data_IF_304658637746
#
_entry.id   IF_304658637746
#
_cell.length_a   1.000
_cell.length_b   1.000
_cell.length_c   1.000
_cell.angle_alpha   90.00
_cell.angle_beta   90.00
_cell.angle_gamma   90.00
#
_symmetry.space_group_name_H-M   'P 1'
#
loop_
_entity.id
_entity.type
_entity.pdbx_description
1 polymer ?
#
# COMPACT_ATOMS: atom_id res chain seq x y z
N UNK A 1 -6.66 68.27 112.30
CA UNK A 1 -7.14 67.72 111.61
C UNK A 1 -6.96 67.50 109.74
N UNK A 2 -6.52 66.54 109.50
CA UNK A 2 -6.01 66.50 108.00
C UNK A 2 -7.16 66.34 106.68
N UNK A 3 -7.45 67.50 106.28
CA UNK A 3 -8.44 67.10 105.15
C UNK A 3 -7.74 66.30 104.10
N UNK A 4 -8.21 65.43 104.05
CA UNK A 4 -7.62 64.00 102.75
C UNK A 4 -8.44 64.43 101.41
N UNK A 5 -8.07 65.74 100.43
CA UNK A 5 -8.64 65.84 98.97
C UNK A 5 -7.80 64.68 98.28
N UNK A 6 -8.95 63.64 98.18
CA UNK A 6 -8.89 62.65 96.72
C UNK A 6 -9.22 63.15 95.26
N UNK A 7 -7.84 63.36 94.98
CA UNK A 7 -8.02 64.11 93.06
C UNK A 7 -8.10 62.95 92.72
N UNK A 8 -9.43 62.40 91.58
CA UNK A 8 -9.52 61.43 90.91
C UNK A 8 -9.46 62.35 89.27
N UNK A 9 -8.47 61.75 88.95
CA UNK A 9 -7.90 61.75 87.40
C UNK A 9 -8.77 60.88 86.95
N UNK A 10 -9.81 61.24 86.08
CA UNK A 10 -10.30 60.75 84.75
C UNK A 10 -9.59 61.19 83.39
N UNK A 11 -9.17 60.48 82.72
CA UNK A 11 -8.57 60.36 81.36
C UNK A 11 -10.12 59.98 80.66
N UNK A 12 -10.19 60.68 79.82
CA UNK A 12 -11.46 60.61 78.68
C UNK A 12 -11.52 59.17 77.69
N UNK A 13 -12.25 58.18 78.23
CA UNK A 13 -12.03 57.16 76.97
C UNK A 13 -12.69 56.89 75.87
N UNK A 14 -13.25 58.42 75.69
CA UNK A 14 -13.85 58.08 74.33
C UNK A 14 -12.80 58.60 73.12
N UNK A 15 -11.31 59.38 73.47
CA UNK A 15 -10.74 59.38 72.58
C UNK A 15 -10.19 58.27 72.18
N UNK A 16 -9.52 57.36 72.90
CA UNK A 16 -9.36 55.66 73.25
C UNK A 16 -10.21 54.75 71.92
N UNK A 17 -11.74 54.38 72.51
CA UNK A 17 -12.85 54.33 71.91
C UNK A 17 -12.93 54.63 69.94
N UNK A 18 -13.13 56.03 70.01
CA UNK A 18 -12.95 56.35 68.56
C UNK A 18 -11.52 56.58 67.57
N UNK A 19 -10.34 55.82 68.82
CA UNK A 19 -9.04 55.50 67.81
C UNK A 19 -9.39 54.34 66.87
N UNK A 20 -9.70 53.20 68.31
CA UNK A 20 -10.24 51.65 67.96
C UNK A 20 -10.91 51.78 66.89
N UNK A 21 -12.79 52.15 66.66
CA UNK A 21 -13.64 52.05 65.76
C UNK A 21 -12.69 52.69 64.39
N UNK A 22 -12.07 53.98 64.50
CA UNK A 22 -11.10 54.02 63.40
C UNK A 22 -10.15 53.49 62.23
N UNK A 23 -9.11 52.37 63.58
CA UNK A 23 -8.33 51.46 63.27
C UNK A 23 -9.14 50.18 62.76
N UNK A 24 -10.66 49.72 63.37
CA UNK A 24 -11.04 48.70 62.95
C UNK A 24 -12.04 49.11 61.39
N UNK A 25 -12.17 50.05 61.23
CA UNK A 25 -12.82 50.59 59.95
C UNK A 25 -12.02 50.51 58.93
N UNK A 26 -10.87 50.90 59.12
CA UNK A 26 -9.41 50.82 57.88
C UNK A 26 -9.02 49.11 57.60
N UNK A 27 -9.25 48.95 59.01
CA UNK A 27 -8.49 47.34 58.80
C UNK A 27 -9.92 46.28 58.37
N UNK A 28 -11.10 46.74 58.50
CA UNK A 28 -12.05 46.47 57.56
C UNK A 28 -11.65 46.47 56.21
N UNK A 29 -11.98 47.90 55.39
CA UNK A 29 -11.46 48.18 54.55
C UNK A 29 -10.39 47.59 54.12
N UNK A 30 -9.53 47.25 54.51
CA UNK A 30 -8.15 46.63 53.81
C UNK A 30 -8.02 45.72 53.52
N UNK A 31 -8.64 44.79 54.38
CA UNK A 31 -9.08 43.60 54.46
C UNK A 31 -10.34 43.03 53.21
N UNK A 32 -11.48 44.29 52.88
CA UNK A 32 -11.70 43.78 52.14
C UNK A 32 -11.44 43.98 50.92
N UNK A 33 -10.75 45.02 50.50
CA UNK A 33 -9.68 45.47 48.86
C UNK A 33 -8.74 44.05 48.85
N UNK A 34 -7.92 43.86 49.89
CA UNK A 34 -7.37 42.42 49.73
C UNK A 34 -7.63 41.32 49.43
N UNK A 35 -8.84 40.96 49.51
CA UNK A 35 -9.85 39.78 49.06
C UNK A 35 -10.55 39.77 48.21
N UNK A 36 -11.02 41.02 47.95
CA UNK A 36 -11.65 41.61 46.01
C UNK A 36 -10.71 41.30 45.70
N UNK A 37 -9.28 42.14 45.68
CA UNK A 37 -7.85 42.15 44.39
C UNK A 37 -7.58 40.45 44.81
N UNK A 38 -7.04 39.27 45.74
CA UNK A 38 -6.65 38.20 45.70
C UNK A 38 -8.03 37.13 44.80
N UNK A 39 -9.53 37.54 45.04
CA UNK A 39 -10.50 36.59 44.28
C UNK A 39 -10.46 36.91 42.80
N UNK A 40 -10.18 38.83 42.14
CA UNK A 40 -10.52 39.00 41.18
C UNK A 40 -8.90 38.34 40.47
N UNK A 41 -7.65 38.34 41.14
CA UNK A 41 -6.52 37.86 40.76
C UNK A 41 -6.73 36.06 40.41
N UNK A 42 -7.32 35.21 41.31
CA UNK A 42 -7.58 34.00 41.10
C UNK A 42 -8.46 33.95 40.12
N UNK A 43 -9.29 34.48 39.82
CA UNK A 43 -10.32 34.17 38.49
C UNK A 43 -9.82 34.76 37.23
N UNK A 44 -8.63 35.96 37.30
CA UNK A 44 -8.00 36.53 35.80
C UNK A 44 -7.13 34.60 35.96
N UNK A 45 -6.00 34.37 36.69
CA UNK A 45 -5.49 33.34 36.31
C UNK A 45 -6.31 32.42 35.91
N UNK A 46 -7.26 31.56 36.62
CA UNK A 46 -7.85 30.45 36.07
C UNK A 46 -8.77 30.67 34.68
N UNK A 47 -9.13 31.73 34.61
CA UNK A 47 -9.74 31.98 32.75
C UNK A 47 -8.63 32.18 31.77
N UNK A 48 -7.57 32.71 32.46
CA UNK A 48 -6.65 32.57 31.33
C UNK A 48 -5.82 30.96 31.32
N UNK A 49 -5.82 30.11 32.68
CA UNK A 49 -5.00 29.13 31.92
C UNK A 49 -6.10 28.19 31.63
N UNK A 50 -7.49 28.62 31.41
CA UNK A 50 -7.85 27.33 30.80
C UNK A 50 -8.50 28.22 29.40
N UNK A 51 -8.37 29.29 28.88
CA UNK A 51 -8.85 29.51 27.87
C UNK A 51 -8.06 29.05 26.73
N UNK A 52 -7.18 28.49 26.47
CA UNK A 52 -6.40 27.61 25.66
C UNK A 52 -7.55 26.12 25.17
N UNK A 53 -7.93 25.53 26.38
CA UNK A 53 -8.73 24.49 26.48
C UNK A 53 -10.35 24.88 25.50
N UNK A 54 -10.71 25.86 25.93
CA UNK A 54 -11.99 26.75 25.05
C UNK A 54 -11.39 26.62 23.53
N UNK A 55 -10.54 27.15 23.18
CA UNK A 55 -10.13 26.67 21.56
C UNK A 55 -9.82 25.31 21.39
N UNK A 56 -9.40 24.51 21.99
CA UNK A 56 -9.36 23.46 21.57
C UNK A 56 -10.68 22.56 21.30
N UNK A 57 -11.77 22.59 22.67
CA UNK A 57 -12.99 22.39 22.68
C UNK A 57 -13.53 23.10 21.15
N UNK A 58 -13.57 24.17 21.04
CA UNK A 58 -13.91 25.14 19.51
C UNK A 58 -13.51 24.22 18.22
N UNK A 59 -12.49 23.90 18.23
CA UNK A 59 -11.73 23.07 17.38
C UNK A 59 -12.21 21.77 17.01
N UNK A 60 -12.55 21.15 18.10
CA UNK A 60 -12.99 19.68 18.19
C UNK A 60 -14.29 19.88 17.44
N UNK A 61 -14.99 20.73 18.34
CA UNK A 61 -16.84 21.09 17.38
C UNK A 61 -16.86 21.31 15.98
N UNK A 62 -15.96 22.21 15.41
CA UNK A 62 -15.98 22.57 14.28
C UNK A 62 -15.62 21.51 13.66
N UNK A 63 -14.87 20.43 13.69
CA UNK A 63 -14.49 19.10 12.78
C UNK A 63 -15.53 18.35 12.95
N UNK A 64 -16.58 18.57 14.10
CA UNK A 64 -17.30 17.30 14.24
C UNK A 64 -18.87 18.01 13.55
N UNK A 65 -18.86 19.10 12.62
CA UNK A 65 -19.54 19.45 12.21
C UNK A 65 -19.36 19.18 10.43
N UNK A 66 -17.75 18.88 10.20
CA UNK A 66 -17.60 18.91 8.85
C UNK A 66 -18.16 17.65 8.13
N UNK A 67 -18.80 17.61 7.28
CA UNK A 67 -19.74 16.52 6.69
C UNK A 67 -18.52 15.54 5.91
N UNK A 68 -18.13 14.58 6.60
CA UNK A 68 -16.88 13.58 6.60
C UNK A 68 -17.71 12.49 5.45
N UNK A 69 -18.73 12.24 5.27
CA UNK A 69 -19.41 10.94 4.66
C UNK A 69 -19.85 11.52 3.50
N UNK A 70 -19.37 12.56 2.49
CA UNK A 70 -19.35 13.02 1.10
C UNK A 70 -18.54 14.33 0.84
N UNK A 71 -17.68 13.84 -0.63
CA UNK A 71 -16.91 14.79 -1.12
C UNK A 71 -15.68 14.66 -1.14
N UNK A 72 -14.66 15.75 -1.21
CA UNK A 72 -13.05 15.90 -0.98
C UNK A 72 -13.29 16.27 0.76
N UNK A 73 -12.95 15.71 1.63
CA UNK A 73 -12.81 15.75 2.78
C UNK A 73 -11.16 16.72 3.03
N UNK A 74 -11.02 17.66 3.19
CA UNK A 74 -9.99 18.71 3.41
C UNK A 74 -9.96 18.81 5.01
N UNK A 75 -9.81 18.19 5.88
CA UNK A 75 -9.47 18.49 7.50
C UNK A 75 -8.21 19.59 7.45
N UNK A 76 -8.70 20.81 7.22
CA UNK A 76 -7.86 21.63 7.08
C UNK A 76 -7.62 22.54 8.96
N UNK A 77 -8.37 22.05 9.20
CA UNK A 77 -8.84 22.89 10.43
C UNK A 77 -7.83 21.98 11.51
N UNK A 78 -7.15 22.75 12.43
CA UNK A 78 -5.89 22.29 13.41
C UNK A 78 -5.74 23.29 14.72
N UNK A 79 -5.55 22.67 15.86
CA UNK A 79 -5.51 23.51 16.70
C UNK A 79 -3.88 24.33 16.65
N UNK A 80 -4.02 25.77 17.26
CA UNK A 80 -2.65 26.73 16.74
C UNK A 80 -1.64 26.21 17.04
N UNK A 81 -0.42 26.38 16.59
CA UNK A 81 0.62 25.56 17.51
C UNK A 81 0.98 26.59 18.82
N UNK A 82 0.10 27.89 19.29
CA UNK A 82 0.59 28.09 20.58
C UNK A 82 -0.25 27.49 22.13
N UNK A 83 -1.28 26.60 21.61
CA UNK A 83 -2.10 26.20 22.02
C UNK A 83 -1.66 24.12 21.79
N UNK A 84 -0.18 23.90 21.38
CA UNK A 84 0.08 21.91 21.76
C UNK A 84 1.62 22.65 22.28
N UNK A 85 1.84 23.72 23.84
CA UNK A 85 2.81 23.28 24.16
C UNK A 85 2.82 22.33 24.88
N UNK A 86 3.77 21.24 24.68
CA UNK A 86 3.87 19.92 25.58
C UNK A 86 4.05 19.98 26.73
N UNK A 87 4.77 20.75 27.37
CA UNK A 87 5.16 21.20 28.53
C UNK A 87 3.71 21.61 29.36
N UNK A 88 2.61 22.12 29.11
CA UNK A 88 1.41 22.13 29.72
C UNK A 88 0.49 20.76 29.17
N UNK A 89 -0.73 20.43 30.33
CA UNK A 89 -1.67 19.32 30.10
C UNK A 89 -2.54 19.74 29.10
N UNK A 90 -2.94 21.39 28.57
CA UNK A 90 -3.61 21.48 27.39
C UNK A 90 -2.95 21.50 26.14
N UNK A 91 -2.08 21.43 26.46
CA UNK A 91 -1.18 21.64 24.94
C UNK A 91 -0.52 20.24 25.05
N UNK A 92 -0.91 19.19 25.41
CA UNK A 92 -0.31 17.74 25.54
C UNK A 92 -1.81 17.52 25.00
N UNK A 93 -2.99 17.75 25.35
CA UNK A 93 -3.81 17.34 24.71
C UNK A 93 -4.71 17.78 23.17
N UNK A 94 -3.91 19.36 23.31
CA UNK A 94 -4.00 20.07 21.97
C UNK A 94 -3.02 19.27 20.62
N UNK A 95 -1.57 18.54 21.07
CA UNK A 95 -1.20 18.17 20.08
C UNK A 95 -1.53 16.76 19.77
N UNK A 96 -2.12 16.08 20.71
CA UNK A 96 -2.96 14.56 20.79
C UNK A 96 -3.73 15.09 19.65
N UNK A 97 -5.13 15.71 19.81
CA UNK A 97 -5.91 16.36 18.74
C UNK A 97 -5.77 16.45 17.37
N UNK A 98 -4.19 17.11 17.49
CA UNK A 98 -3.73 17.11 16.36
C UNK A 98 -3.62 16.14 15.37
N UNK A 99 -2.71 15.14 16.21
CA UNK A 99 -1.97 14.05 15.75
C UNK A 99 -3.26 13.08 15.50
N UNK A 100 -4.58 12.92 16.11
CA UNK A 100 -5.96 12.13 15.70
C UNK A 100 -6.12 12.86 14.30
N UNK A 101 -6.62 14.02 14.05
CA UNK A 101 -6.81 14.69 12.98
C UNK A 101 -6.14 14.37 11.93
N UNK A 102 -4.71 14.73 12.16
CA UNK A 102 -3.46 13.76 10.87
C UNK A 102 -3.97 12.29 10.77
N UNK A 103 -4.02 11.44 11.16
CA UNK A 103 -5.02 9.91 11.45
C UNK A 103 -5.81 9.77 10.23
N UNK A 104 -7.18 10.48 10.91
CA UNK A 104 -8.65 10.74 10.51
C UNK A 104 -7.96 11.69 8.86
N UNK A 105 -7.81 12.17 8.41
CA UNK A 105 -7.37 12.89 7.54
C UNK A 105 -6.82 11.58 6.18
N UNK A 106 -5.43 11.48 6.65
CA UNK A 106 -4.99 10.30 5.87
C UNK A 106 -5.82 8.92 5.68
N UNK A 107 -6.63 8.84 6.81
CA UNK A 107 -7.75 7.35 6.48
C UNK A 107 -8.70 7.91 5.25
N UNK A 108 -9.10 8.96 5.41
CA UNK A 108 -9.85 9.93 4.68
C UNK A 108 -9.28 9.94 3.39
N UNK A 109 -8.23 10.03 2.89
CA UNK A 109 -7.63 10.81 1.55
C UNK A 109 -7.74 8.90 0.99
N UNK A 110 -7.00 8.21 2.03
CA UNK A 110 -6.50 6.33 1.47
C UNK A 110 -7.71 6.18 0.71
N UNK A 111 -9.16 6.08 1.70
CA UNK A 111 -10.67 5.71 1.42
C UNK A 111 -11.23 6.75 0.45
N UNK A 112 -11.22 7.78 -0.20
CA UNK A 112 -11.25 8.56 -1.00
C UNK A 112 -10.48 7.81 -2.41
N UNK A 113 -9.33 7.77 -2.16
CA UNK A 113 -8.20 7.02 -3.54
C UNK A 113 -8.62 6.02 -3.85
N UNK A 114 -9.24 5.06 -2.70
CA UNK A 114 -9.38 3.56 -2.88
C UNK A 114 -11.27 3.27 -3.89
N UNK A 115 -12.16 4.19 -3.53
CA UNK A 115 -13.06 4.82 -3.98
C UNK A 115 -13.03 5.16 -5.19
N UNK A 116 -12.27 5.45 -5.46
CA UNK A 116 -12.21 6.78 -7.24
C UNK A 116 -11.56 5.59 -8.08
N UNK A 117 -10.51 5.04 -7.11
CA UNK A 117 -9.83 3.31 -8.26
C UNK A 117 -10.79 2.42 -8.47
N UNK A 118 -11.99 2.29 -7.67
CA UNK A 118 -12.90 1.32 -8.06
C UNK A 118 -13.79 2.06 -9.00
N UNK A 119 -14.49 2.75 -8.69
CA UNK A 119 -15.20 3.94 -9.64
C UNK A 119 -14.39 3.79 -11.37
N UNK A 120 -12.88 4.46 -11.35
CA UNK A 120 -12.32 4.20 -12.56
C UNK A 120 -12.35 2.69 -13.21
N UNK A 121 -12.02 2.03 -12.32
CA UNK A 121 -12.18 0.36 -12.81
C UNK A 121 -13.19 -0.23 -13.32
N UNK A 122 -14.26 -0.19 -12.53
CA UNK A 122 -15.47 -0.27 -13.04
C UNK A 122 -15.72 0.19 -14.47
N UNK A 123 -15.99 1.64 -14.73
CA UNK A 123 -16.04 2.05 -15.68
C UNK A 123 -15.15 1.61 -17.09
N UNK A 124 -14.13 1.16 -16.78
CA UNK A 124 -12.96 1.26 -17.74
C UNK A 124 -13.13 -0.64 -18.14
N UNK A 125 -13.38 -1.39 -17.31
CA UNK A 125 -13.98 -2.62 -17.25
C UNK A 125 -14.92 -3.07 -18.35
N UNK A 126 -16.18 -2.21 -17.90
CA UNK A 126 -17.52 -1.91 -18.68
C UNK A 126 -17.77 -1.87 -20.44
N UNK A 127 -16.13 -0.66 -20.18
CA UNK A 127 -16.14 -0.26 -21.91
C UNK A 127 -15.56 -0.97 -22.55
N UNK A 128 -14.56 -2.08 -21.87
CA UNK A 128 -13.74 -3.35 -22.63
C UNK A 128 -14.47 -4.40 -22.55
N UNK A 129 -15.60 -4.57 -21.84
CA UNK A 129 -16.30 -5.68 -22.08
C UNK A 129 -17.51 -5.14 -23.09
N UNK A 130 -17.78 -4.41 -23.30
CA UNK A 130 -18.87 -3.43 -24.27
C UNK A 130 -18.49 -3.99 -25.58
N UNK A 131 -17.00 -3.33 -25.56
CA UNK A 131 -16.61 -3.90 -27.35
C UNK A 131 -16.60 -5.11 -27.92
N UNK A 132 -16.22 -6.29 -27.54
CA UNK A 132 -16.56 -7.70 -27.99
C UNK A 132 -17.89 -8.08 -27.49
N UNK A 133 -18.77 -7.80 -26.71
CA UNK A 133 -19.84 -7.84 -27.19
C UNK A 133 -20.69 -7.57 -27.78
N UNK A 134 -20.33 -6.40 -27.92
CA UNK A 134 -20.94 -5.59 -29.64
C UNK A 134 -20.71 -6.69 -30.78
N UNK A 135 -19.08 -6.95 -30.73
CA UNK A 135 -18.62 -7.63 -31.95
C UNK A 135 -19.49 -9.34 -32.33
N UNK A 136 -19.71 -9.85 -31.18
CA UNK A 136 -20.09 -10.90 -30.71
C UNK A 136 -21.88 -11.04 -31.47
N UNK A 137 -22.44 -10.10 -30.61
CA UNK A 137 -23.72 -9.38 -31.31
C UNK A 137 -23.54 -9.27 -33.14
N UNK A 138 -22.77 -8.49 -33.57
CA UNK A 138 -23.00 -8.12 -34.71
C UNK A 138 -22.59 -9.46 -35.73
N UNK A 139 -21.58 -10.35 -35.36
CA UNK A 139 -21.29 -11.98 -36.19
C UNK A 139 -22.21 -12.50 -36.20
N UNK A 140 -23.40 -12.90 -35.06
CA UNK A 140 -24.13 -13.50 -34.43
C UNK A 140 -25.43 -13.35 -35.47
N UNK A 141 -25.37 -11.85 -35.75
CA UNK A 141 -26.51 -11.31 -36.48
C UNK A 141 -26.08 -11.36 -37.83
N UNK A 142 -24.63 -11.63 -38.46
CA UNK A 142 -24.09 -11.91 -39.38
C UNK A 142 -24.75 -13.21 -40.19
N UNK A 143 -24.38 -13.97 -39.25
CA UNK A 143 -24.79 -15.49 -39.74
C UNK A 143 -25.95 -15.89 -39.54
N UNK A 144 -26.98 -15.21 -39.24
CA UNK A 144 -28.62 -15.29 -39.26
C UNK A 144 -29.37 -14.75 -40.29
N UNK A 145 -28.20 -13.97 -41.12
CA UNK A 145 -28.87 -12.87 -42.34
C UNK A 145 -29.28 -14.03 -43.43
N UNK A 146 -27.78 -14.60 -43.56
CA UNK A 146 -27.73 -15.50 -44.74
C UNK A 146 -27.21 -17.07 -44.01
N UNK A 147 -28.48 -17.95 -43.87
CA UNK A 147 -27.75 -19.13 -43.44
C UNK A 147 -27.77 -20.48 -44.27
N UNK A 148 -27.42 -20.32 -45.79
CA UNK A 148 -27.43 -20.96 -46.85
C UNK A 148 -25.81 -20.37 -46.76
N UNK A 149 -24.95 -19.62 -46.69
CA UNK A 149 -23.53 -19.43 -46.61
C UNK A 149 -23.22 -20.20 -45.78
N UNK A 150 -22.50 -21.32 -45.79
CA UNK A 150 -22.06 -21.96 -44.40
C UNK A 150 -20.32 -21.50 -44.39
N UNK A 151 -20.15 -21.49 -45.54
CA UNK A 151 -18.40 -20.39 -45.30
C UNK A 151 -18.61 -18.94 -44.35
N UNK A 152 -19.60 -18.01 -44.93
CA UNK A 152 -19.74 -17.17 -43.71
C UNK A 152 -20.31 -17.26 -42.58
N UNK A 153 -21.08 -17.92 -42.02
CA UNK A 153 -21.67 -18.88 -40.92
C UNK A 153 -20.40 -19.18 -40.31
N UNK A 154 -19.52 -20.09 -40.68
CA UNK A 154 -18.06 -20.58 -40.30
C UNK A 154 -17.30 -19.84 -39.95
N UNK A 155 -17.02 -18.51 -40.25
CA UNK A 155 -16.43 -17.47 -40.22
C UNK A 155 -16.92 -16.70 -38.87
N UNK A 156 -18.21 -16.52 -39.20
CA UNK A 156 -19.00 -15.66 -38.28
C UNK A 156 -19.11 -16.56 -36.77
N UNK A 157 -19.34 -18.04 -36.83
CA UNK A 157 -19.01 -18.49 -35.61
C UNK A 157 -17.93 -18.29 -35.03
N UNK A 158 -16.70 -18.73 -35.63
CA UNK A 158 -15.24 -18.85 -35.39
C UNK A 158 -14.94 -17.57 -34.46
N UNK A 159 -15.61 -15.96 -35.19
CA UNK A 159 -15.05 -14.88 -34.87
C UNK A 159 -16.31 -14.67 -33.43
N UNK A 160 -17.39 -15.21 -33.32
CA UNK A 160 -17.67 -15.67 -31.98
C UNK A 160 -17.05 -16.03 -30.84
N UNK A 161 -17.00 -17.25 -31.06
CA UNK A 161 -15.84 -18.14 -30.54
C UNK A 161 -14.77 -17.64 -29.89
N UNK A 162 -13.84 -16.73 -30.35
CA UNK A 162 -12.21 -16.06 -30.41
C UNK A 162 -12.55 -14.81 -29.54
N UNK A 163 -14.29 -14.31 -29.78
CA UNK A 163 -14.45 -12.88 -28.87
C UNK A 163 -15.07 -13.64 -27.76
N UNK A 164 -15.30 -14.74 -27.35
CA UNK A 164 -16.04 -15.34 -26.10
C UNK A 164 -14.62 -15.49 -25.16
N UNK A 165 -13.61 -16.29 -25.71
CA UNK A 165 -12.05 -16.35 -25.17
C UNK A 165 -12.05 -15.39 -24.76
N UNK A 166 -11.80 -13.90 -25.68
CA UNK A 166 -10.74 -13.06 -25.27
C UNK A 166 -11.81 -12.42 -23.90
N UNK A 167 -12.79 -13.02 -24.02
CA UNK A 167 -13.61 -12.12 -22.71
C UNK A 167 -13.71 -12.76 -21.47
N UNK A 168 -13.42 -13.82 -21.88
CA UNK A 168 -13.01 -15.00 -20.29
C UNK A 168 -11.55 -14.58 -20.11
N UNK A 169 -10.71 -14.72 -20.95
CA UNK A 169 -9.33 -13.93 -20.07
C UNK A 169 -9.77 -12.47 -19.59
N UNK A 170 -10.15 -11.70 -20.23
CA UNK A 170 -10.22 -10.16 -19.78
C UNK A 170 -11.18 -10.50 -18.47
N UNK A 171 -11.78 -11.32 -18.26
CA UNK A 171 -12.90 -11.46 -17.00
C UNK A 171 -11.57 -12.15 -15.53
N UNK A 172 -11.27 -12.90 -16.29
CA UNK A 172 -9.94 -13.75 -15.03
C UNK A 172 -8.97 -12.66 -14.63
N UNK A 173 -8.72 -11.93 -15.77
CA UNK A 173 -8.08 -11.13 -15.12
C UNK A 173 -8.01 -9.76 -14.45
N UNK A 174 -9.14 -9.12 -15.28
CA UNK A 174 -10.08 -8.30 -13.49
C UNK A 174 -10.27 -8.72 -12.30
N UNK A 175 -10.63 -9.86 -12.41
CA UNK A 175 -10.52 -10.83 -11.17
C UNK A 175 -9.44 -11.07 -10.11
N UNK A 176 -8.29 -11.30 -10.97
CA UNK A 176 -6.99 -11.31 -10.31
C UNK A 176 -6.77 -10.01 -9.78
N UNK A 177 -6.76 -8.81 -10.68
CA UNK A 177 -5.99 -7.76 -9.92
C UNK A 177 -7.22 -7.08 -9.08
N UNK A 178 -8.46 -7.45 -8.85
CA UNK A 178 -9.44 -7.66 -7.96
C UNK A 178 -8.81 -7.79 -6.64
N UNK A 179 -7.99 -9.70 -6.66
CA UNK A 179 -7.71 -10.02 -5.66
C UNK A 179 -6.10 -9.50 -4.84
N UNK A 180 -6.12 -9.40 -5.51
CA UNK A 180 -4.77 -8.83 -5.55
C UNK A 180 -4.62 -7.34 -5.14
N UNK A 181 -5.75 -6.31 -5.25
CA UNK A 181 -5.69 -4.84 -4.51
C UNK A 181 -6.73 -5.41 -2.95
N UNK A 182 -7.22 -6.36 -3.04
CA UNK A 182 -7.49 -6.58 -1.79
C UNK A 182 -6.45 -7.50 -0.54
N UNK A 183 -4.95 -7.47 -1.18
CA UNK A 183 -4.44 -7.89 -0.17
C UNK A 183 -4.48 -9.22 0.13
N UNK A 184 -5.45 -10.00 -0.87
CA UNK A 184 -5.29 -11.58 -0.50
C UNK A 184 -3.91 -12.18 -0.87
N UNK A 185 -3.35 -12.38 0.08
CA UNK A 185 -2.42 -13.59 0.00
C UNK A 185 -1.85 -14.63 -0.94
N UNK A 186 -0.89 -14.55 -1.79
CA UNK A 186 -1.01 -15.55 -2.78
C UNK A 186 -0.70 -17.20 -2.54
N UNK A 187 -0.54 -17.90 -3.20
CA UNK A 187 0.15 -19.14 -2.89
C UNK A 187 1.83 -18.95 -2.40
N UNK A 188 2.28 -19.71 -1.60
CA UNK A 188 3.67 -19.36 -1.25
C UNK A 188 4.48 -20.71 -1.20
N UNK A 189 5.22 -20.63 -2.67
CA UNK A 189 6.31 -22.15 -2.84
C UNK A 189 7.22 -21.96 -3.08
N UNK A 190 7.78 -22.78 -3.09
CA UNK A 190 9.47 -22.90 -3.73
C UNK A 190 9.49 -22.92 -5.68
N UNK A 191 9.77 -21.42 -5.95
CA UNK A 191 9.49 -21.82 -7.47
C UNK A 191 10.66 -21.69 -8.35
N UNK A 192 10.99 -22.32 -8.94
CA UNK A 192 12.42 -22.29 -10.19
C UNK A 192 11.80 -21.75 -11.42
N UNK A 193 12.73 -20.65 -10.72
CA UNK A 193 12.58 -19.32 -11.97
C UNK A 193 13.38 -19.58 -13.51
N UNK A 194 14.55 -20.96 -12.97
CA UNK A 194 15.02 -20.99 -14.53
C UNK A 194 14.29 -22.16 -15.31
N UNK A 195 13.54 -23.24 -14.46
CA UNK A 195 12.94 -24.11 -15.27
C UNK A 195 11.92 -23.13 -16.04
N UNK A 196 10.75 -22.18 -15.27
CA UNK A 196 9.68 -21.41 -15.77
C UNK A 196 9.91 -20.31 -16.63
N UNK A 197 11.17 -19.40 -16.98
CA UNK A 197 11.89 -18.73 -17.92
C UNK A 197 11.84 -19.84 -18.91
N UNK A 198 12.64 -20.92 -18.91
CA UNK A 198 12.81 -21.74 -20.00
C UNK A 198 11.51 -22.65 -20.83
N UNK A 199 10.50 -22.71 -20.14
CA UNK A 199 9.15 -23.07 -20.60
C UNK A 199 8.33 -21.92 -20.96
N UNK A 200 8.33 -20.81 -20.33
CA UNK A 200 7.56 -19.33 -20.81
C UNK A 200 8.30 -18.87 -22.51
N UNK A 201 10.16 -19.38 -22.50
CA UNK A 201 10.02 -18.73 -23.93
C UNK A 201 9.92 -19.84 -24.53
N UNK A 202 9.77 -20.99 -24.53
CA UNK A 202 9.05 -21.94 -25.09
C UNK A 202 8.37 -22.04 -26.00
N UNK A 203 6.94 -21.49 -25.02
CA UNK A 203 6.08 -21.29 -25.62
C UNK A 203 5.75 -20.18 -26.25
N UNK A 204 6.42 -18.86 -25.29
CA UNK A 204 6.47 -17.56 -26.64
C UNK A 204 7.01 -18.14 -28.01
N UNK A 205 8.18 -19.26 -28.47
CA UNK A 205 8.80 -19.14 -29.36
C UNK A 205 7.89 -20.29 -30.56
N UNK A 206 6.61 -20.82 -29.90
CA UNK A 206 5.94 -21.54 -30.46
C UNK A 206 4.91 -20.66 -30.88
N UNK A 207 4.78 -19.73 -30.57
CA UNK A 207 3.39 -18.37 -30.24
C UNK A 207 4.20 -17.85 -31.46
N UNK A 208 5.49 -17.11 -31.54
CA UNK A 208 6.16 -16.04 -32.67
C UNK A 208 6.94 -16.92 -33.31
N UNK A 209 6.62 -17.79 -33.90
CA UNK A 209 7.90 -18.10 -34.88
C UNK A 209 8.89 -17.14 -35.74
N UNK A 210 8.30 -16.19 -35.87
CA UNK A 210 9.05 -14.89 -37.01
C UNK A 210 9.52 -14.01 -36.19
N UNK A 211 10.03 -14.07 -34.91
CA UNK A 211 10.82 -13.39 -33.60
C UNK A 211 12.04 -14.48 -33.29
N UNK A 212 12.85 -13.91 -33.33
CA UNK A 212 14.32 -14.30 -32.38
C UNK A 212 14.02 -14.36 -31.10
N UNK A 213 14.44 -15.31 -30.70
CA UNK A 213 14.30 -15.69 -29.08
C UNK A 213 15.80 -15.98 -28.74
N UNK A 214 15.67 -15.34 -27.51
CA UNK A 214 17.29 -15.65 -26.90
C UNK A 214 17.47 -15.75 -25.67
N UNK A 215 17.92 -16.47 -24.77
CA UNK A 215 17.57 -17.08 -23.21
C UNK A 215 19.15 -17.36 -22.75
N UNK A 216 19.48 -16.21 -21.61
CA UNK A 216 20.47 -16.21 -21.19
C UNK A 216 20.38 -16.37 -19.30
N UNK A 217 20.74 -17.82 -18.87
CA UNK A 217 20.19 -17.82 -17.94
C UNK A 217 21.83 -18.71 -17.16
N UNK A 218 21.58 -18.47 -15.56
CA UNK A 218 23.06 -19.16 -15.34
C UNK A 218 22.53 -20.71 -15.15
N UNK A 219 23.56 -21.21 -14.87
CA UNK A 219 24.32 -22.60 -14.70
C UNK A 219 23.51 -23.38 -13.56
N UNK A 220 23.12 -22.70 -12.57
CA UNK A 220 22.62 -22.82 -11.20
C UNK A 220 21.08 -22.73 -11.21
N UNK A 221 20.24 -23.85 -10.89
CA UNK A 221 18.67 -23.53 -10.59
C UNK A 221 18.69 -21.80 -9.90
N UNK A 222 17.89 -21.00 -10.28
CA UNK A 222 17.69 -19.44 -9.95
C UNK A 222 15.66 -20.11 -8.44
N UNK A 223 15.89 -20.24 -7.71
CA UNK A 223 15.16 -20.25 -6.45
C UNK A 223 14.16 -19.11 -6.13
N UNK A 224 13.28 -19.12 -5.67
CA UNK A 224 11.98 -18.02 -5.32
C UNK A 224 11.12 -18.47 -4.41
N UNK A 225 10.55 -17.44 -3.40
CA UNK A 225 9.44 -17.90 -2.69
C UNK A 225 8.26 -17.19 -3.62
N UNK A 226 7.02 -18.04 -4.03
CA UNK A 226 5.89 -17.29 -4.53
C UNK A 226 4.69 -18.46 -4.92
N UNK A 227 3.89 -17.38 -6.21
CA UNK A 227 3.07 -18.72 -6.53
C UNK A 227 3.66 -18.58 -7.99
N UNK A 228 3.81 -20.24 -8.41
CA UNK A 228 4.62 -20.55 -9.89
C UNK A 228 3.26 -19.91 -10.37
N UNK A 229 2.20 -20.28 -10.87
CA UNK A 229 1.15 -19.63 -11.93
C UNK A 229 1.22 -18.10 -12.07
N UNK A 230 1.23 -17.35 -11.26
CA UNK A 230 1.42 -16.26 -11.08
C UNK A 230 2.51 -16.02 -11.92
N UNK A 231 3.67 -16.24 -11.45
CA UNK A 231 4.72 -15.72 -12.08
C UNK A 231 5.20 -16.43 -13.33
N UNK A 232 4.57 -17.45 -13.56
CA UNK A 232 4.02 -17.73 -15.59
C UNK A 232 3.21 -16.67 -15.88
N UNK A 233 2.51 -16.69 -15.58
CA UNK A 233 1.55 -15.22 -15.73
C UNK A 233 2.76 -14.05 -15.89
N UNK A 234 3.31 -13.65 -15.16
CA UNK A 234 4.17 -12.24 -14.88
C UNK A 234 5.07 -12.38 -16.79
N UNK A 235 6.15 -13.71 -16.91
CA UNK A 235 6.65 -14.12 -18.05
C UNK A 235 6.11 -14.16 -19.11
N UNK A 236 4.66 -14.49 -19.16
CA UNK A 236 3.95 -14.87 -20.12
C UNK A 236 3.61 -13.31 -21.04
N UNK A 237 3.09 -12.92 -20.07
CA UNK A 237 2.73 -11.09 -20.22
C UNK A 237 3.44 -10.38 -20.91
N UNK A 238 4.91 -10.38 -20.31
CA UNK A 238 6.15 -9.83 -20.90
C UNK A 238 6.41 -10.03 -22.35
N UNK A 239 6.28 -11.41 -22.82
CA UNK A 239 6.91 -12.00 -23.74
C UNK A 239 6.27 -12.21 -24.51
N UNK A 240 4.73 -12.22 -24.46
CA UNK A 240 3.47 -11.59 -24.94
C UNK A 240 3.38 -10.19 -25.83
N UNK A 241 3.96 -9.21 -24.90
CA UNK A 241 3.57 -7.87 -24.79
C UNK A 241 4.89 -7.68 -25.90
N UNK A 242 6.47 -8.27 -25.88
CA UNK A 242 7.36 -7.90 -26.89
C UNK A 242 6.55 -8.49 -28.06
N UNK A 243 6.42 -9.76 -28.11
CA UNK A 243 5.88 -10.25 -29.51
C UNK A 243 4.54 -9.53 -30.22
N UNK A 244 3.95 -9.10 -29.67
CA UNK A 244 2.52 -8.44 -30.28
C UNK A 244 3.28 -6.81 -30.50
N UNK A 245 4.07 -5.97 -30.10
CA UNK A 245 4.37 -4.85 -30.23
C UNK A 245 5.81 -4.55 -30.79
N UNK A 246 6.62 -5.79 -31.63
CA UNK A 246 7.71 -5.53 -31.85
C UNK A 246 7.04 -6.23 -33.52
N UNK A 247 7.68 -5.74 -34.79
CA UNK A 247 8.27 -6.19 -35.95
C UNK A 247 8.47 -7.87 -36.03
N UNK A 248 8.11 -8.16 -37.23
CA UNK A 248 8.64 -9.69 -37.07
C UNK A 248 10.00 -9.87 -37.81
N UNK A 249 11.12 -10.71 -37.29
CA UNK A 249 12.17 -10.24 -37.14
C UNK A 249 13.20 -10.00 -36.02
N UNK A 250 12.36 -9.24 -35.23
CA UNK A 250 12.71 -8.92 -33.91
C UNK A 250 13.64 -9.91 -33.20
N UNK A 251 14.25 -9.26 -32.39
CA UNK A 251 15.41 -10.11 -30.87
C UNK A 251 14.34 -9.99 -29.68
N UNK A 252 13.91 -10.91 -29.69
CA UNK A 252 13.62 -10.77 -28.03
C UNK A 252 14.82 -11.55 -27.16
N UNK A 253 15.37 -11.07 -25.76
CA UNK A 253 16.32 -11.62 -25.67
C UNK A 253 15.69 -11.59 -23.64
N UNK A 254 15.74 -12.78 -23.20
CA UNK A 254 15.24 -13.09 -22.26
C UNK A 254 16.74 -13.18 -20.94
N UNK A 255 16.60 -12.55 -19.78
CA UNK A 255 17.90 -12.81 -18.97
C UNK A 255 17.01 -12.84 -17.92
N UNK A 256 18.28 -13.94 -17.06
CA UNK A 256 18.03 -14.44 -15.67
C UNK A 256 19.18 -13.99 -14.86
N UNK A 257 19.16 -14.20 -13.82
CA UNK A 257 20.40 -13.47 -12.91
C UNK A 257 20.00 -13.52 -10.94
N UNK A 258 20.75 -14.30 -10.73
CA UNK A 258 20.80 -14.26 -9.08
C UNK A 258 21.82 -13.47 -8.57
N UNK A 259 21.28 -12.29 -7.68
CA UNK A 259 21.89 -11.86 -6.75
C UNK A 259 22.18 -12.32 -5.15
N UNK A 260 23.11 -11.60 -4.31
CA UNK A 260 22.62 -12.37 -2.78
C UNK A 260 21.23 -12.35 -2.22
N UNK A 261 20.51 -11.01 -3.07
CA UNK A 261 19.11 -10.57 -1.97
C UNK A 261 18.09 -11.20 -3.15
N UNK A 262 18.36 -11.18 -4.22
CA UNK A 262 17.08 -11.06 -5.19
C UNK A 262 17.30 -11.68 -6.32
N UNK A 263 16.12 -12.22 -6.75
CA UNK A 263 15.69 -12.75 -8.39
C UNK A 263 15.81 -11.79 -9.09
N UNK A 264 16.21 -11.75 -10.38
CA UNK A 264 16.51 -10.49 -11.74
C UNK A 264 15.97 -10.61 -12.68
N UNK A 265 15.27 -11.22 -13.25
CA UNK A 265 14.29 -11.06 -14.47
C UNK A 265 14.38 -10.03 -15.50
N UNK A 266 14.94 -10.34 -16.78
CA UNK A 266 14.92 -8.98 -17.46
C UNK A 266 14.62 -9.35 -19.31
N UNK A 267 13.46 -9.03 -19.22
CA UNK A 267 12.89 -9.07 -20.72
C UNK A 267 13.47 -8.02 -21.74
N UNK A 268 13.96 -8.61 -22.90
CA UNK A 268 14.73 -6.86 -23.68
C UNK A 268 14.22 -7.09 -25.47
N UNK A 269 13.56 -6.30 -26.02
CA UNK A 269 13.26 -6.25 -27.22
C UNK A 269 14.22 -4.97 -28.03
N UNK A 270 14.25 -5.48 -29.15
CA UNK A 270 14.77 -4.40 -30.05
C UNK A 270 13.37 -3.66 -31.17
N UNK A 271 12.31 -3.33 -30.40
CA UNK A 271 11.02 -3.46 -31.21
C UNK A 271 11.69 -1.33 -31.27
N UNK A 272 10.38 -0.90 -31.77
CA UNK A 272 10.33 0.41 -31.83
C UNK A 272 10.67 1.18 -30.82
N UNK A 273 10.53 0.73 -29.26
CA UNK A 273 10.13 1.30 -27.99
C UNK A 273 8.67 2.17 -27.65
N UNK A 274 9.08 2.66 -26.66
CA UNK A 274 7.90 2.88 -25.80
C UNK A 274 7.89 4.72 -25.60
N UNK A 275 7.41 5.73 -26.39
CA UNK A 275 6.86 6.81 -26.05
C UNK A 275 7.29 7.02 -24.86
N UNK A 276 8.27 8.14 -24.53
CA UNK A 276 8.98 8.74 -23.19
C UNK A 276 7.49 9.24 -22.29
N UNK A 277 6.53 9.77 -22.47
CA UNK A 277 5.28 10.04 -22.00
C UNK A 277 4.26 9.17 -21.63
N UNK A 278 4.65 7.62 -22.09
CA UNK A 278 3.74 6.56 -21.76
C UNK A 278 4.35 5.92 -20.26
N UNK A 279 5.91 6.17 -20.49
CA UNK A 279 7.03 5.26 -19.68
C UNK A 279 6.57 5.29 -18.45
N UNK A 280 5.68 6.05 -17.82
CA UNK A 280 5.73 6.34 -16.55
C UNK A 280 4.05 5.57 -16.13
N UNK A 281 3.00 5.39 -17.24
CA UNK A 281 2.09 5.20 -17.33
C UNK A 281 1.40 3.35 -17.84
N UNK A 282 2.42 3.00 -18.34
CA UNK A 282 2.31 1.67 -18.80
C UNK A 282 1.86 0.48 -17.92
N UNK A 283 2.12 0.76 -16.58
CA UNK A 283 1.75 -0.40 -15.42
C UNK A 283 0.44 0.06 -15.13
N UNK A 284 -0.25 1.18 -15.71
CA UNK A 284 -1.59 1.41 -15.10
C UNK A 284 -2.58 0.63 -15.73
N UNK A 285 -3.70 0.14 -15.55
CA UNK A 285 -4.91 -0.81 -16.26
C UNK A 285 -5.71 0.32 -17.49
N UNK A 286 -5.11 -0.78 -18.53
CA UNK A 286 -6.10 -0.01 -19.59
C UNK A 286 -5.19 0.77 -20.61
N UNK A 287 -3.93 0.85 -20.08
CA UNK A 287 -3.02 2.02 -20.91
C UNK A 287 -2.27 1.50 -22.39
N UNK A 288 -3.17 1.87 -23.08
CA UNK A 288 -2.47 1.57 -25.01
C UNK A 288 -1.64 2.77 -25.31
N UNK A 289 -0.54 2.51 -26.41
CA UNK A 289 -0.30 3.08 -27.21
C UNK A 289 -1.35 3.03 -28.27
N UNK A 290 -1.40 4.53 -28.98
CA UNK A 290 -1.64 4.98 -30.21
C UNK A 290 -1.54 3.86 -31.80
N UNK A 291 -0.48 2.65 -31.77
CA UNK A 291 -0.50 2.25 -32.37
C UNK A 291 -1.89 1.29 -33.40
N UNK A 292 -2.06 1.29 -34.18
CA UNK A 292 -3.30 0.49 -34.92
C UNK A 292 -3.14 -0.60 -34.60
N UNK A 293 -1.92 -1.44 -34.99
CA UNK A 293 -1.57 -2.85 -34.75
C UNK A 293 -2.13 -3.30 -32.73
N UNK A 294 -1.95 -2.85 -31.67
CA UNK A 294 -2.49 -3.10 -30.34
C UNK A 294 -3.67 -3.30 -30.69
N UNK A 295 -4.70 -2.48 -31.12
CA UNK A 295 -6.32 -2.84 -31.50
C UNK A 295 -6.29 -4.40 -32.56
N UNK A 296 -5.64 -4.64 -33.49
CA UNK A 296 -6.07 -5.77 -33.93
C UNK A 296 -5.30 -7.46 -33.66
N UNK A 297 -4.34 -6.79 -32.79
CA UNK A 297 -3.48 -7.63 -31.92
C UNK A 297 -4.68 -8.82 -30.80
N UNK A 298 -5.58 -7.89 -30.48
CA UNK A 298 -6.36 -8.46 -29.55
C UNK A 298 -5.74 -7.83 -27.82
N UNK A 299 -4.70 -7.16 -27.88
CA UNK A 299 -4.20 -6.95 -26.51
C UNK A 299 -5.35 -5.68 -25.35
N UNK A 300 -5.65 -6.27 -23.90
CA UNK A 300 -6.63 -6.03 -23.03
C UNK A 300 -5.96 -4.41 -22.65
N UNK A 301 -4.50 -4.25 -22.73
CA UNK A 301 -4.22 -3.16 -21.89
C UNK A 301 -3.80 -3.92 -20.34
N UNK A 302 -4.23 -5.06 -20.25
CA UNK A 302 -4.07 -5.74 -18.46
C UNK A 302 -2.87 -6.05 -18.32
N UNK A 303 -2.28 -6.75 -19.49
CA UNK A 303 -1.27 -7.55 -19.21
C UNK A 303 0.20 -6.82 -18.19
N UNK A 304 0.54 -5.74 -18.46
CA UNK A 304 1.61 -5.21 -17.57
C UNK A 304 1.03 -4.54 -16.48
N UNK A 305 -0.13 -4.43 -15.91
CA UNK A 305 -1.14 -3.94 -15.11
C UNK A 305 -0.89 -5.44 -13.74
N UNK A 306 -1.36 -6.38 -14.48
CA UNK A 306 -1.35 -7.65 -13.77
C UNK A 306 0.46 -7.95 -13.53
N UNK A 307 1.28 -7.50 -14.56
CA UNK A 307 2.81 -7.73 -14.50
C UNK A 307 2.98 -6.69 -13.26
N UNK A 308 2.93 -6.06 -12.76
CA UNK A 308 3.11 -4.98 -12.05
C UNK A 308 2.36 -5.39 -10.49
N UNK A 309 1.48 -5.87 -11.00
CA UNK A 309 0.03 -6.22 -9.45
C UNK A 309 0.93 -7.45 -8.84
N UNK A 310 1.12 -8.35 -9.25
CA UNK A 310 1.88 -9.67 -9.38
C UNK A 310 2.67 -9.80 -8.82
N UNK A 311 3.78 -8.69 -9.16
CA UNK A 311 5.54 -8.31 -8.86
C UNK A 311 5.29 -8.17 -7.61
N UNK A 312 4.48 -6.91 -7.17
CA UNK A 312 4.24 -6.21 -6.08
C UNK A 312 3.73 -7.08 -4.52
N UNK A 313 3.05 -8.23 -5.36
CA UNK A 313 2.12 -9.16 -4.31
C UNK A 313 3.36 -9.75 -4.19
N UNK A 314 4.60 -10.36 -4.49
CA UNK A 314 5.32 -11.07 -4.03
C UNK A 314 6.75 -10.53 -3.50
N UNK A 315 6.56 -8.98 -2.84
CA UNK A 315 7.55 -7.73 -2.44
C UNK A 315 8.36 -8.03 -3.24
N UNK A 316 8.36 -7.30 -5.03
CA UNK A 316 9.25 -7.32 -5.62
C UNK A 316 9.10 -5.78 -6.62
N UNK A 317 9.72 -5.83 -7.36
CA UNK A 317 9.51 -4.16 -8.10
C UNK A 317 9.59 -4.65 -9.68
N UNK A 318 9.44 -3.84 -10.59
CA UNK A 318 9.01 -3.98 -11.72
C UNK A 318 9.50 -2.40 -12.56
N UNK A 319 10.71 -2.68 -13.22
CA UNK A 319 10.56 -1.29 -14.31
C UNK A 319 10.29 -1.44 -15.74
N UNK A 320 10.79 -0.09 -16.43
CA UNK A 320 10.84 -0.12 -17.52
C UNK A 320 11.78 0.42 -17.84
N UNK A 321 12.82 0.28 -19.45
CA UNK A 321 13.60 1.23 -19.72
C UNK A 321 13.34 1.34 -21.42
N UNK A 322 12.90 2.03 -21.76
CA UNK A 322 12.65 1.99 -23.57
C UNK A 322 13.29 3.04 -24.21
N UNK A 323 13.73 3.33 -25.35
CA UNK A 323 14.10 3.86 -26.63
C UNK A 323 14.09 3.16 -27.64
N UNK A 324 13.70 4.12 -29.00
CA UNK A 324 14.05 3.49 -29.82
C UNK A 324 15.21 2.27 -30.17
N UNK A 325 14.78 0.97 -30.58
CA UNK A 325 15.45 -0.31 -30.87
C UNK A 325 15.61 -0.92 -29.60
N UNK A 326 15.08 -0.34 -28.41
CA UNK A 326 15.67 -1.12 -26.98
C UNK A 326 14.40 -0.64 -26.33
N UNK A 327 13.73 -2.01 -25.54
CA UNK A 327 12.40 -1.40 -24.90
C UNK A 327 13.30 -3.03 -24.15
N UNK A 328 13.21 -2.64 -22.61
CA UNK A 328 14.05 -3.41 -21.56
C UNK A 328 13.12 -3.52 -20.13
N UNK A 329 12.14 -4.68 -20.16
CA UNK A 329 11.25 -4.65 -18.91
C UNK A 329 12.32 -5.44 -17.91
N UNK A 330 12.13 -5.14 -16.60
CA UNK A 330 13.35 -5.43 -15.12
C UNK A 330 12.12 -5.98 -13.97
N UNK A 331 12.26 -7.21 -13.97
CA UNK A 331 11.35 -7.52 -12.81
C UNK A 331 12.55 -8.29 -11.78
N UNK A 332 12.32 -7.34 -10.58
CA UNK A 332 13.04 -8.28 -9.11
C UNK A 332 12.37 -8.47 -8.20
N UNK A 333 12.70 -9.83 -7.89
CA UNK A 333 11.69 -10.22 -7.02
C UNK A 333 12.79 -11.13 -5.74
N UNK A 334 12.26 -10.88 -4.33
CA UNK A 334 13.53 -11.59 -3.01
C UNK A 334 13.46 -12.82 -3.51
N UNK A 335 14.99 -13.16 -2.85
CA UNK A 335 15.63 -14.37 -3.19
C UNK A 335 15.31 -15.39 -2.50
N UNK A 336 14.25 -16.32 -2.53
CA UNK A 336 13.80 -17.22 -1.05
C UNK A 336 15.62 -17.69 -1.40
N UNK A 337 15.41 -18.13 0.69
CA UNK A 337 16.69 -19.24 0.87
C UNK A 337 16.71 -20.27 0.34
N UNK A 338 17.32 -20.97 -0.46
CA UNK A 338 17.60 -21.89 -0.61
C UNK A 338 17.81 -23.21 0.64
N UNK A 339 16.92 -24.17 0.35
CA UNK A 339 17.01 -24.99 1.50
C UNK A 339 18.10 -25.67 1.68
N UNK A 340 19.03 -25.17 1.83
CA UNK A 340 20.21 -25.83 2.08
C UNK A 340 20.06 -27.55 1.61
N UNK A 341 20.51 -27.94 0.84
CA UNK A 341 20.38 -29.92 0.45
C UNK A 341 21.18 -30.19 2.22
N UNK A 342 20.23 -31.18 2.59
CA UNK A 342 19.92 -31.72 4.05
C UNK A 342 21.09 -32.22 3.63
N UNK A 343 22.53 -31.85 3.49
CA UNK A 343 23.61 -32.63 4.35
C UNK A 343 23.42 -33.57 4.99
N UNK A 344 24.07 -35.01 4.21
CA UNK A 344 23.99 -36.33 5.52
C UNK A 344 24.64 -36.22 6.05
N UNK A 345 23.67 -35.80 7.29
CA UNK A 345 24.04 -36.09 8.69
C UNK A 345 23.68 -37.19 8.67
N UNK A 346 23.91 -38.62 8.45
CA UNK A 346 24.32 -40.19 8.45
C UNK A 346 25.46 -40.92 8.38
N UNK A 347 26.37 -40.35 8.30
CA UNK A 347 28.09 -40.41 8.53
C UNK A 347 28.89 -40.87 9.18
N UNK A 348 28.55 -39.46 10.28
CA UNK A 348 29.47 -39.43 11.48
C UNK A 348 29.29 -40.06 12.56
N UNK A 349 28.51 -41.25 12.79
CA UNK A 349 27.80 -41.79 13.83
C UNK A 349 28.10 -43.12 14.38
N UNK A 350 29.12 -43.63 13.62
CA UNK A 350 29.44 -45.07 13.38
C UNK A 350 30.95 -45.64 13.85
N UNK A 351 31.66 -44.37 14.12
CA UNK A 351 32.98 -44.87 14.48
C UNK A 351 33.52 -44.31 15.68
N UNK A 352 33.00 -44.87 16.95
CA UNK A 352 33.41 -44.50 18.33
C UNK A 352 32.91 -45.00 19.33
N UNK A 353 32.60 -46.56 19.14
CA UNK A 353 32.17 -47.25 20.53
C UNK A 353 32.29 -48.70 20.15
N UNK A 354 34.02 -49.30 19.53
CA UNK A 354 34.47 -50.41 19.64
C UNK A 354 36.04 -50.51 20.48
N UNK A 355 35.96 -50.00 21.86
CA UNK A 355 37.15 -50.87 22.55
C UNK A 355 36.63 -50.09 24.53
N UNK A 356 36.06 -51.46 24.40
CA UNK A 356 36.30 -52.05 25.99
C UNK A 356 35.54 -52.86 26.10
N UNK A 357 35.26 -53.73 26.51
CA UNK A 357 35.10 -55.14 27.16
C UNK A 357 35.49 -56.58 27.05
N UNK A 358 36.58 -56.47 27.37
CA UNK A 358 37.59 -57.59 27.91
C UNK A 358 37.16 -58.39 29.30
N UNK A 359 36.98 -59.51 29.40
CA UNK A 359 37.53 -60.29 30.82
C UNK A 359 35.82 -60.14 31.84
N UNK A 360 34.98 -61.08 32.29
CA UNK A 360 34.81 -62.12 33.24
C UNK A 360 34.41 -63.32 32.43
N UNK A 361 35.13 -64.28 33.03
CA UNK A 361 35.07 -65.82 32.71
C UNK A 361 33.78 -66.51 33.53
N UNK A 362 33.19 -67.31 32.49
CA UNK A 362 32.19 -67.85 33.50
C UNK A 362 32.58 -69.01 34.70
N UNK A 363 31.95 -69.28 36.03
CA UNK A 363 31.68 -70.27 37.29
C UNK A 363 30.83 -70.97 37.13
N UNK A 364 30.88 -72.13 37.14
CA UNK A 364 29.98 -73.45 36.78
C UNK A 364 28.82 -73.67 37.91
N UNK A 365 28.13 -74.57 37.11
CA UNK A 365 26.69 -75.10 37.67
C UNK A 365 27.00 -75.94 38.77
N UNK A 366 25.65 -75.78 39.55
CA UNK A 366 25.54 -76.63 40.69
C UNK A 366 23.63 -76.54 40.82
#
# INVERSE_FOLDING_TARGET
MHDGTTVINGLPLSSVRDSLVQLGLILLVVTGVALLAGVGAVIWVVRRSLAPLDRVAATARRVSMLPLDRGEVQLGVRVPLRDTDPRTEVGQVGAALNQMLENVSSALAARQASETRVRQFVADASHELRTPLAAIRGYAELARRDPLDQQGVGHALHRVESESTRMTVLVDDLLLLARLDSGRPLASGTVDMTKLTIDAVSDAQVAGPDHRWELDLPDDPVLTLGDDARLQQVLANLLANARTHTPPGSLVSCRLRATTGSVVLTVTDNGPGIPAHLQPEIFHRFVRGDSSRSRSAGSTGLGLAIVAAVVAAHDGAVSVQSRPGLTSFTVELPRGRNPLPAGDLTSERVRGTSERLVGVSPAPAG
#
